data_IF_019807829023
#
_entry.id   IF_019807829023
#
_cell.length_a   1.000
_cell.length_b   1.000
_cell.length_c   1.000
_cell.angle_alpha   90.00
_cell.angle_beta   90.00
_cell.angle_gamma   90.00
#
_symmetry.space_group_name_H-M   'P 1'
#
loop_
_entity.id
_entity.type
_entity.pdbx_description
1 polymer ?
#
# COMPACT_ATOMS: atom_id res chain seq x y z
N UNK A 1 -1.12 2.32 -1.42
CA UNK A 1 -1.42 3.11 -2.64
C UNK A 1 -1.54 2.52 -3.61
N UNK A 2 -0.59 1.94 -4.62
CA UNK A 2 -0.58 0.82 -5.39
C UNK A 2 -2.06 0.28 -5.85
N UNK A 3 -2.65 -0.76 -4.64
CA UNK A 3 -3.44 -1.05 -4.60
C UNK A 3 -4.82 -0.81 -5.15
N UNK A 4 -4.92 0.40 -4.39
CA UNK A 4 -5.95 1.15 -4.64
C UNK A 4 -6.25 2.12 -5.92
N UNK A 5 -5.19 2.23 -6.54
CA UNK A 5 -4.90 2.42 -7.95
C UNK A 5 -5.34 1.76 -8.63
N UNK A 6 -4.35 0.51 -8.86
CA UNK A 6 -4.93 -0.79 -9.76
C UNK A 6 -6.69 -0.80 -9.68
N UNK A 7 -7.07 -1.09 -8.74
CA UNK A 7 -8.65 -1.41 -8.09
C UNK A 7 -8.99 -0.24 -8.86
N UNK A 8 -9.05 0.89 -8.92
CA UNK A 8 -9.77 2.19 -9.34
C UNK A 8 -9.35 2.27 -10.98
N UNK A 9 -8.42 1.83 -11.36
CA UNK A 9 -7.97 2.00 -13.00
C UNK A 9 -8.83 0.42 -13.40
N UNK A 10 -8.98 -0.48 -12.85
CA UNK A 10 -9.32 -1.85 -13.36
C UNK A 10 -11.18 -1.54 -13.20
N UNK A 11 -11.67 -1.06 -12.28
CA UNK A 11 -13.04 -0.16 -12.14
C UNK A 11 -13.29 0.87 -13.54
N UNK A 12 -12.59 1.57 -14.03
CA UNK A 12 -12.79 2.65 -14.99
C UNK A 12 -11.97 2.30 -16.15
N UNK A 13 -12.38 0.96 -16.25
CA UNK A 13 -11.88 0.45 -17.81
C UNK A 13 -12.68 0.28 -19.11
N UNK A 14 -14.12 0.92 -18.85
CA UNK A 14 -15.18 1.42 -19.28
C UNK A 14 -15.59 2.52 -19.58
N UNK A 15 -15.25 3.14 -18.01
CA UNK A 15 -15.15 4.77 -17.87
C UNK A 15 -14.07 5.90 -18.25
N UNK A 16 -14.42 6.70 -18.15
CA UNK A 16 -12.70 8.20 -17.86
C UNK A 16 -12.69 7.76 -16.75
N UNK A 17 -11.01 7.20 -16.97
CA UNK A 17 -10.14 6.96 -15.72
C UNK A 17 -9.91 8.64 -14.98
N UNK A 18 -10.16 9.86 -15.51
CA UNK A 18 -9.94 11.24 -15.00
C UNK A 18 -11.42 11.21 -14.09
N UNK A 19 -12.45 10.78 -14.47
CA UNK A 19 -13.66 10.97 -13.51
C UNK A 19 -13.68 9.96 -12.31
N UNK A 20 -12.80 8.76 -12.49
CA UNK A 20 -12.42 8.15 -11.60
C UNK A 20 -11.53 8.54 -10.31
N UNK A 21 -10.80 8.93 -10.81
CA UNK A 21 -9.61 9.91 -10.26
C UNK A 21 -10.19 10.93 -9.07
N UNK A 22 -11.26 12.45 -9.91
CA UNK A 22 -12.07 12.54 -9.43
C UNK A 22 -12.56 12.13 -8.22
N UNK A 23 -13.52 11.43 -8.70
CA UNK A 23 -14.38 10.57 -7.31
C UNK A 23 -13.74 10.05 -6.27
N UNK A 24 -12.48 9.39 -6.75
CA UNK A 24 -11.52 9.00 -5.37
C UNK A 24 -10.83 10.41 -4.78
N UNK A 25 -10.46 11.85 -4.89
CA UNK A 25 -10.13 12.65 -4.63
C UNK A 25 -11.45 13.38 -3.63
N UNK A 26 -12.51 12.99 -4.22
CA UNK A 26 -13.77 13.90 -3.65
C UNK A 26 -14.55 12.70 -2.73
N UNK A 27 -14.36 11.71 -2.49
CA UNK A 27 -14.70 10.64 -1.43
C UNK A 27 -14.02 11.08 0.09
N UNK A 28 -15.16 11.38 0.91
CA UNK A 28 -14.32 11.65 2.25
C UNK A 28 -14.26 10.09 3.16
N UNK A 29 -12.82 10.24 3.85
CA UNK A 29 -12.80 9.24 4.69
C UNK A 29 -13.26 8.81 6.11
N UNK A 30 -13.31 7.84 6.24
CA UNK A 30 -14.15 7.73 7.80
C UNK A 30 -14.40 8.49 8.63
N UNK A 31 -12.75 9.14 9.06
CA UNK A 31 -13.06 10.20 9.72
C UNK A 31 -11.98 11.17 9.73
N UNK A 32 -12.06 11.58 7.76
CA UNK A 32 -11.26 13.03 7.85
C UNK A 32 -12.33 13.88 6.10
N UNK A 33 -12.25 14.78 5.61
CA UNK A 33 -12.44 15.22 4.67
C UNK A 33 -11.58 14.43 3.62
N UNK A 34 -12.32 14.54 2.93
CA UNK A 34 -11.37 14.35 1.37
C UNK A 34 -10.76 14.62 0.73
N UNK A 35 -9.35 13.98 0.03
CA UNK A 35 -7.75 14.44 -0.15
C UNK A 35 -8.05 15.96 -0.47
N UNK A 36 -9.38 16.01 -1.47
CA UNK A 36 -9.31 17.38 -2.71
C UNK A 36 -9.79 18.47 -1.28
N UNK A 37 -10.43 18.33 -0.07
CA UNK A 37 -11.18 18.96 0.84
C UNK A 37 -9.70 19.46 1.32
N UNK A 38 -8.98 18.82 2.11
CA UNK A 38 -7.82 18.90 2.28
C UNK A 38 -6.84 19.68 1.89
N UNK A 39 -6.59 19.73 0.47
CA UNK A 39 -5.63 20.04 -0.12
C UNK A 39 -6.30 21.90 -0.18
N UNK A 40 -7.49 21.38 -0.79
CA UNK A 40 -8.33 22.93 -1.45
C UNK A 40 -9.27 23.88 -0.69
N UNK A 41 -8.94 22.96 0.56
CA UNK A 41 -9.93 24.17 1.45
C UNK A 41 -11.29 23.99 1.35
N UNK A 42 -11.95 23.53 0.16
CA UNK A 42 -13.29 23.47 -0.44
C UNK A 42 -13.97 21.82 -0.94
N UNK A 43 -15.13 21.64 -1.01
CA UNK A 43 -15.30 20.81 -2.13
C UNK A 43 -15.28 20.86 -3.66
N UNK A 44 -15.03 19.86 -3.85
CA UNK A 44 -15.13 20.07 -5.54
C UNK A 44 -15.97 19.77 -6.15
N UNK A 45 -16.56 20.31 -7.69
CA UNK A 45 -17.86 20.13 -8.28
C UNK A 45 -17.54 18.74 -8.93
N UNK A 46 -18.68 17.56 -8.58
CA UNK A 46 -19.01 16.52 -9.06
C UNK A 46 -19.87 16.18 -9.82
N UNK A 47 -20.65 15.17 -10.54
CA UNK A 47 -21.40 14.74 -11.15
C UNK A 47 -22.80 14.79 -10.07
N UNK A 48 -22.54 14.93 -8.96
CA UNK A 48 -23.47 14.89 -7.62
C UNK A 48 -24.34 16.18 -7.54
N UNK A 49 -25.23 16.70 -7.54
CA UNK A 49 -26.04 17.63 -6.82
C UNK A 49 -25.13 18.21 -6.06
N UNK A 50 -25.08 19.11 -5.55
CA UNK A 50 -23.87 19.47 -4.03
C UNK A 50 -24.94 21.21 -4.04
N UNK A 51 -24.90 21.91 -2.92
CA UNK A 51 -25.11 23.18 -2.54
C UNK A 51 -24.17 24.08 -2.94
N UNK A 52 -24.26 25.14 -3.86
CA UNK A 52 -23.05 26.15 -3.96
C UNK A 52 -22.26 26.50 -2.66
N UNK A 53 -22.83 26.83 -1.30
CA UNK A 53 -22.01 27.16 -0.59
C UNK A 53 -20.79 26.18 0.34
N UNK A 54 -20.61 24.88 -0.36
CA UNK A 54 -19.85 23.83 -0.33
C UNK A 54 -18.27 23.92 -1.03
N UNK A 55 -18.71 24.70 -2.12
CA UNK A 55 -17.55 25.13 -3.18
C UNK A 55 -16.75 26.48 -2.19
N UNK A 56 -16.95 26.77 -1.20
CA UNK A 56 -16.28 28.21 -0.82
C UNK A 56 -15.33 27.48 0.23
N UNK A 57 -13.94 28.04 -0.27
CA UNK A 57 -13.06 27.71 0.48
C UNK A 57 -13.35 28.04 1.83
N UNK A 58 -13.03 27.29 3.04
CA UNK A 58 -12.82 26.94 4.28
C UNK A 58 -11.57 26.57 4.79
N UNK A 59 -11.22 27.63 6.17
CA UNK A 59 -9.67 27.40 6.68
C UNK A 59 -10.24 25.53 7.36
N UNK A 60 -9.31 24.89 7.03
CA UNK A 60 -8.92 23.31 7.17
C UNK A 60 -8.57 22.86 8.54
N UNK A 61 -7.70 24.52 9.19
CA UNK A 61 -6.66 24.26 10.20
C UNK A 61 -7.04 22.51 11.07
N UNK A 62 -8.28 23.00 12.02
CA UNK A 62 -8.47 22.24 12.64
C UNK A 62 -8.61 20.84 12.04
N UNK A 63 -9.48 20.58 10.94
CA UNK A 63 -9.65 19.20 10.47
C UNK A 63 -7.64 18.20 9.99
N UNK A 64 -6.87 19.25 9.71
CA UNK A 64 -6.02 18.73 9.82
C UNK A 64 -4.48 18.87 11.02
N UNK A 65 -5.08 19.45 12.27
CA UNK A 65 -4.80 19.19 13.53
C UNK A 65 -5.01 17.54 13.71
N UNK A 66 -6.78 17.45 13.84
CA UNK A 66 -6.89 16.34 14.05
C UNK A 66 -6.24 14.67 13.03
N UNK A 67 -6.39 15.13 11.79
CA UNK A 67 -5.98 14.29 11.23
C UNK A 67 -4.17 13.90 11.27
N UNK A 68 -3.36 14.64 12.04
CA UNK A 68 -2.43 14.28 12.40
C UNK A 68 -2.23 13.61 13.68
N UNK A 69 -3.12 13.91 14.47
CA UNK A 69 -3.80 13.17 15.52
C UNK A 69 -3.71 11.90 15.57
N UNK A 70 -4.89 11.77 14.21
CA UNK A 70 -5.33 10.33 14.06
C UNK A 70 -3.80 9.44 13.70
N UNK A 71 -3.08 9.91 12.39
CA UNK A 71 -2.29 9.61 12.44
C UNK A 71 -0.95 8.97 13.65
N UNK A 72 -1.05 10.09 14.61
CA UNK A 72 0.08 9.87 15.63
C UNK A 72 -0.91 8.32 16.45
N UNK A 73 -2.28 8.51 16.29
CA UNK A 73 -2.65 7.20 17.33
C UNK A 73 -2.36 5.75 16.30
N UNK A 74 -2.67 6.32 15.22
CA UNK A 74 -2.51 4.89 14.22
C UNK A 74 -0.92 4.51 14.13
N UNK A 75 0.02 5.73 14.52
CA UNK A 75 1.48 5.22 14.34
C UNK A 75 1.96 4.05 16.06
N UNK A 76 1.24 4.34 17.27
CA UNK A 76 1.13 3.97 18.37
C UNK A 76 0.36 2.37 18.16
N UNK A 77 -0.79 2.18 17.82
CA UNK A 77 -1.44 1.01 17.53
C UNK A 77 -1.41 0.29 16.70
N UNK A 78 -0.68 0.61 15.76
CA UNK A 78 0.14 -0.26 14.47
C UNK A 78 1.82 -0.43 14.90
N UNK A 79 2.13 -0.21 16.10
CA UNK A 79 3.33 -0.29 16.50
C UNK A 79 3.67 -1.82 16.96
N UNK A 80 4.27 -2.84 15.42
CA UNK A 80 4.45 -4.18 15.88
C UNK A 80 5.91 -3.89 16.78
N UNK A 81 5.69 -4.88 16.89
CA UNK A 81 7.32 -5.56 18.30
C UNK A 81 8.44 -5.01 17.83
N UNK A 82 9.36 -4.26 17.92
CA UNK A 82 10.75 -4.07 17.77
C UNK A 82 11.42 -5.23 17.51
N UNK A 83 11.98 -5.52 16.82
CA UNK A 83 13.29 -6.58 16.64
C UNK A 83 14.45 -6.10 17.62
N UNK A 84 14.66 -7.13 18.28
CA UNK A 84 16.20 -6.83 18.72
C UNK A 84 17.25 -6.33 18.59
N UNK A 85 17.61 -4.98 19.39
CA UNK A 85 19.17 -4.27 18.55
C UNK A 85 20.15 -5.58 18.34
N UNK A 86 20.94 -4.82 17.05
CA UNK A 86 22.01 -5.32 16.93
C UNK A 86 23.50 -4.86 17.20
N UNK A 87 24.42 -5.39 17.81
CA UNK A 87 26.18 -4.50 18.24
C UNK A 87 27.20 -4.77 16.98
N UNK A 88 27.77 -3.87 17.56
CA UNK A 88 29.20 -3.70 16.05
C UNK A 88 30.01 -5.23 16.22
N UNK A 89 29.90 -6.17 15.78
CA UNK A 89 31.05 -7.01 15.25
C UNK A 89 29.71 -7.78 15.05
N UNK A 90 28.88 -8.04 14.85
CA UNK A 90 27.51 -9.39 14.92
C UNK A 90 27.53 -9.79 13.91
N UNK A 91 27.40 -11.07 13.87
CA UNK A 91 27.74 -11.81 12.37
C UNK A 91 26.09 -12.23 12.06
N UNK A 92 25.76 -11.81 10.97
CA UNK A 92 24.15 -11.36 10.49
C UNK A 92 23.85 -11.89 9.08
N UNK A 93 22.75 -12.29 8.93
CA UNK A 93 21.91 -12.60 7.52
C UNK A 93 21.85 -11.31 7.26
N UNK A 94 21.94 -10.72 5.67
CA UNK A 94 21.24 -9.55 5.42
C UNK A 94 20.33 -9.97 4.00
N UNK A 95 19.06 -9.73 4.08
CA UNK A 95 18.15 -9.73 2.56
C UNK A 95 18.53 -9.12 1.77
N UNK A 96 19.02 -9.71 0.31
CA UNK A 96 19.22 -8.69 -0.94
C UNK A 96 17.93 -8.21 -1.75
N UNK A 97 17.90 -7.51 -2.18
CA UNK A 97 16.42 -6.73 -2.74
C UNK A 97 16.31 -7.52 -4.05
N UNK A 98 17.20 -7.50 -4.89
CA UNK A 98 17.18 -8.49 -6.44
C UNK A 98 17.07 -9.89 -5.88
N UNK A 99 18.03 -10.58 -5.56
CA UNK A 99 17.54 -12.24 -5.29
C UNK A 99 16.35 -12.85 -4.14
N UNK A 100 15.67 -11.62 -3.19
CA UNK A 100 15.50 -11.68 -2.19
C UNK A 100 16.15 -13.08 -1.12
N UNK A 101 17.32 -13.73 -1.39
CA UNK A 101 18.40 -14.33 -0.50
C UNK A 101 18.76 -13.66 0.40
N UNK A 102 19.40 -14.72 1.65
CA UNK A 102 19.88 -14.21 2.98
C UNK A 102 21.13 -14.22 2.69
N UNK A 103 22.10 -13.45 2.65
CA UNK A 103 23.54 -13.60 2.20
C UNK A 103 24.36 -13.28 3.43
N UNK A 104 25.49 -13.71 4.38
CA UNK A 104 26.04 -13.52 5.25
C UNK A 104 26.62 -11.77 5.22
N UNK A 105 26.87 -11.31 6.50
CA UNK A 105 27.33 -10.12 6.62
C UNK A 105 27.78 -9.69 7.95
N UNK A 106 28.64 -8.82 8.19
CA UNK A 106 28.88 -8.20 9.74
C UNK A 106 28.23 -6.77 9.74
N UNK A 107 27.65 -6.95 10.49
CA UNK A 107 26.88 -5.51 11.40
C UNK A 107 28.44 -4.46 11.85
N UNK A 108 28.45 -3.41 11.04
CA UNK A 108 29.70 -2.16 11.38
C UNK A 108 29.19 -1.34 12.70
N UNK A 109 27.89 -0.71 12.37
CA UNK A 109 27.26 -0.02 13.16
C UNK A 109 25.77 0.20 13.28
N UNK A 110 25.31 0.92 13.84
CA UNK A 110 23.90 1.26 13.81
C UNK A 110 23.73 2.68 12.63
N UNK A 111 22.87 2.95 12.43
CA UNK A 111 22.63 4.46 11.53
C UNK A 111 22.32 5.29 11.88
N UNK A 112 22.56 6.62 12.07
CA UNK A 112 22.00 7.53 12.76
C UNK A 112 20.25 7.44 12.49
N UNK A 113 19.58 7.24 11.53
CA UNK A 113 18.07 7.01 11.40
C UNK A 113 17.79 5.72 12.57
N UNK A 114 16.46 5.81 12.89
CA UNK A 114 16.14 4.24 13.77
C UNK A 114 16.08 3.58 12.73
N UNK A 115 16.02 1.95 13.40
CA UNK A 115 15.97 0.75 12.75
C UNK A 115 17.06 0.86 11.26
N UNK A 116 18.08 1.52 10.89
CA UNK A 116 18.79 1.37 10.07
C UNK A 116 20.35 0.83 10.65
N UNK A 117 21.02 0.12 10.19
CA UNK A 117 22.13 -0.10 10.22
C UNK A 117 23.01 -0.50 9.21
N UNK A 118 24.38 -0.72 9.36
CA UNK A 118 25.21 -0.66 8.41
C UNK A 118 26.15 -2.06 8.14
N UNK A 119 26.26 -2.41 7.05
CA UNK A 119 26.77 -3.82 7.32
C UNK A 119 27.89 -3.67 6.44
N UNK A 120 28.41 -4.76 6.58
CA UNK A 120 29.54 -4.90 5.73
C UNK A 120 29.44 -6.79 5.44
N UNK A 121 29.71 -6.51 4.01
CA UNK A 121 29.87 -8.09 3.43
C UNK A 121 30.79 -7.80 2.06
N UNK A 122 32.15 -8.51 2.51
CA UNK A 122 33.33 -8.42 2.04
C UNK A 122 33.79 -7.34 2.03
N UNK A 123 34.30 -6.45 0.75
CA UNK A 123 34.46 -5.21 0.43
C UNK A 123 33.21 -3.97 0.33
N UNK A 124 32.02 -4.31 0.46
CA UNK A 124 30.96 -3.59 -0.10
C UNK A 124 30.39 -2.93 1.24
N UNK A 125 29.83 -1.66 1.67
CA UNK A 125 29.02 -1.65 2.92
C UNK A 125 27.43 -0.96 2.21
N UNK A 126 26.42 -1.75 3.20
CA UNK A 126 24.87 -1.47 2.74
C UNK A 126 24.50 -1.14 3.93
N UNK A 127 23.70 -0.19 3.53
CA UNK A 127 22.40 0.44 4.41
C UNK A 127 20.67 -0.42 4.77
N UNK A 128 20.32 -1.21 5.80
CA UNK A 128 19.47 -1.84 5.78
C UNK A 128 18.53 -1.81 6.96
N UNK A 129 17.22 -1.98 7.12
CA UNK A 129 16.70 -1.77 7.89
C UNK A 129 16.83 -3.06 8.88
N UNK A 130 16.17 -2.64 9.99
CA UNK A 130 16.62 -4.39 10.56
C UNK A 130 15.95 -5.54 10.42
N UNK A 131 14.38 -5.16 10.01
CA UNK A 131 14.05 -6.65 9.38
C UNK A 131 14.32 -7.16 8.20
N UNK A 132 15.09 -6.86 7.73
CA UNK A 132 16.33 -7.11 6.51
C UNK A 132 17.26 -7.91 6.88
N UNK A 133 17.16 -7.88 8.18
CA UNK A 133 18.83 -8.11 9.25
C UNK A 133 18.18 -9.72 9.98
N UNK A 134 18.92 -10.85 10.09
CA UNK A 134 18.39 -12.01 10.85
C UNK A 134 19.76 -12.49 11.84
N UNK A 135 19.74 -12.39 12.74
CA UNK A 135 20.63 -13.30 13.48
C UNK A 135 20.28 -14.61 13.30
N UNK A 136 22.07 -15.30 13.76
CA UNK A 136 21.78 -16.82 13.29
C UNK A 136 21.41 -17.46 14.16
N UNK A 137 21.04 -17.06 15.63
CA UNK A 137 20.68 -17.87 16.56
C UNK A 137 18.99 -17.38 16.47
N UNK A 138 18.37 -16.85 15.81
CA UNK A 138 17.18 -16.52 15.67
C UNK A 138 15.78 -17.95 15.24
N UNK A 139 15.00 -19.01 15.48
CA UNK A 139 14.86 -19.21 15.34
C UNK A 139 14.29 -19.61 14.02
N UNK A 140 14.49 -19.01 13.05
CA UNK A 140 13.45 -18.60 11.58
C UNK A 140 14.70 -19.14 10.60
N UNK A 141 15.81 -19.81 10.94
CA UNK A 141 16.83 -20.54 10.11
C UNK A 141 16.63 -21.90 9.48
N UNK A 142 15.12 -21.32 8.52
CA UNK A 142 15.51 -22.74 7.13
C UNK A 142 16.09 -22.00 5.79
N UNK A 143 17.24 -22.88 5.91
CA UNK A 143 17.77 -23.05 4.19
C UNK A 143 17.13 -23.30 3.42
N UNK A 144 16.92 -22.21 2.51
CA UNK A 144 16.17 -23.11 1.19
C UNK A 144 17.40 -23.85 0.26
N UNK A 145 17.59 -24.93 0.63
CA UNK A 145 18.03 -26.17 -0.58
C UNK A 145 17.71 -25.34 -2.11
N UNK A 146 19.01 -25.24 -2.94
CA UNK A 146 18.71 -24.97 -3.96
C UNK A 146 17.38 -26.17 -4.84
N UNK A 147 16.49 -25.87 -4.67
CA UNK A 147 15.03 -26.66 -5.59
C UNK A 147 15.32 -26.07 -6.83
N UNK A 148 15.55 -27.31 -7.60
CA UNK A 148 15.62 -27.34 -9.14
C UNK A 148 14.25 -26.88 -8.91
N UNK A 149 14.25 -25.68 -10.21
CA UNK A 149 13.17 -24.87 -10.95
C UNK A 149 12.78 -26.00 -11.82
N UNK A 150 11.94 -27.20 -11.69
CA UNK A 150 10.71 -27.35 -12.77
C UNK A 150 10.20 -26.46 -13.18
N UNK A 151 9.72 -25.87 -14.41
CA UNK A 151 9.08 -25.06 -14.94
C UNK A 151 7.57 -24.94 -15.01
N UNK A 152 6.99 -24.94 -14.12
CA UNK A 152 5.60 -24.62 -14.37
C UNK A 152 4.87 -23.37 -14.36
N UNK A 153 3.99 -23.04 -15.62
CA UNK A 153 4.03 -22.18 -16.36
C UNK A 153 2.65 -21.20 -15.04
N UNK A 154 2.62 -20.28 -14.41
CA UNK A 154 2.07 -19.62 -13.92
C UNK A 154 0.98 -19.13 -15.06
N UNK A 155 -0.04 -20.15 -15.18
CA UNK A 155 -1.48 -19.39 -15.78
C UNK A 155 -2.15 -18.59 -15.35
N UNK A 156 -2.32 -17.66 -15.35
CA UNK A 156 -3.11 -16.51 -14.84
C UNK A 156 -4.70 -16.68 -15.15
N UNK A 157 -5.55 -16.98 -14.02
CA UNK A 157 -6.78 -17.45 -14.03
C UNK A 157 -7.69 -16.56 -14.99
N UNK A 158 -7.71 -17.21 -16.19
CA UNK A 158 -9.19 -16.63 -17.08
C UNK A 158 -10.52 -16.02 -16.52
N UNK A 159 -10.53 -14.68 -16.67
CA UNK A 159 -11.90 -14.14 -16.28
C UNK A 159 -13.12 -14.82 -17.12
N UNK A 160 -13.86 -15.52 -16.24
CA UNK A 160 -15.05 -16.05 -17.06
C UNK A 160 -15.78 -14.85 -17.57
N UNK A 161 -16.14 -14.84 -19.25
CA UNK A 161 -16.54 -13.43 -20.30
C UNK A 161 -17.95 -14.50 -19.66
N UNK A 162 -18.88 -15.01 -19.04
CA UNK A 162 -19.93 -15.51 -18.95
C UNK A 162 -21.08 -14.81 -17.58
N UNK A 163 -20.55 -13.19 -17.91
CA UNK A 163 -21.62 -12.70 -17.43
C UNK A 163 -22.29 -11.35 -17.74
N UNK A 164 -22.09 -11.97 -19.28
CA UNK A 164 -23.01 -10.44 -19.98
C UNK A 164 -23.95 -11.22 -20.94
N UNK A 165 -25.21 -11.84 -20.43
CA UNK A 165 -26.09 -12.56 -20.99
C UNK A 165 -27.15 -13.20 -19.80
N UNK A 166 -27.32 -12.18 -18.92
CA UNK A 166 -28.71 -12.69 -18.00
C UNK A 166 -29.67 -11.19 -17.94
N UNK A 167 -29.18 -10.05 -18.38
CA UNK A 167 -30.37 -8.97 -18.70
C UNK A 167 -31.26 -8.95 -19.94
N UNK A 168 -30.96 -9.48 -21.18
CA UNK A 168 -32.20 -9.11 -22.09
C UNK A 168 -32.75 -10.34 -22.31
N UNK A 169 -33.60 -10.71 -21.25
CA UNK A 169 -35.28 -11.36 -21.06
C UNK A 169 -36.04 -11.14 -20.10
N UNK A 170 -36.39 -9.33 -19.98
CA UNK A 170 -37.74 -9.54 -19.60
C UNK A 170 -38.07 -8.39 -20.33
N UNK A 171 -38.87 -8.17 -21.43
CA UNK A 171 -39.46 -7.62 -22.28
C UNK A 171 -40.77 -7.97 -23.36
N UNK A 172 -41.25 -8.66 -22.20
CA UNK A 172 -42.88 -8.81 -22.40
C UNK A 172 -43.90 -9.23 -21.43
N UNK A 173 -44.66 -8.00 -21.14
CA UNK A 173 -45.86 -8.60 -20.55
C UNK A 173 -46.50 -6.97 -20.26
N UNK A 174 -47.44 -6.37 -21.43
CA UNK A 174 -49.09 -5.67 -21.29
C UNK A 174 -48.99 -4.44 -22.31
N UNK A 175 -49.33 -4.79 -23.10
CA UNK A 175 -50.36 -3.93 -24.03
C UNK A 175 -51.56 -4.35 -24.09
N UNK A 176 -52.81 -4.59 -23.08
CA UNK A 176 -54.09 -4.05 -23.34
C UNK A 176 -55.02 -4.29 -22.35
N UNK A 177 -55.20 -2.93 -22.79
CA UNK A 177 -56.65 -1.97 -21.96
C UNK A 177 -56.69 -1.54 -20.49
#
# INVERSE_FOLDING_TARGET
>A
MVQTAKKLLAKSREEDPHIALLNYRTSPSQNLPSTAELLMGRKLRTKLPSLKSHHQTKNSQQELKQMKENQRQQRKHHRGFDLQPLEAGDDVFMRNQADTLWTPAKVVKKAIEPRLYILQQGTATYRRNRRQILKPNSKSFQHPTSVTRDDEEDQFPDFPDDLALQLTTNADHSARY
#
